data_IF_737153608198
#
_entry.id   IF_737153608198
#
_cell.length_a   1.000
_cell.length_b   1.000
_cell.length_c   1.000
_cell.angle_alpha   90.00
_cell.angle_beta   90.00
_cell.angle_gamma   90.00
#
_symmetry.space_group_name_H-M   'P 1'
#
loop_
_entity.id
_entity.type
_entity.pdbx_description
1 polymer ?
#
# COMPACT_ATOMS: atom_id res chain seq x y z
N UNK A 1 0.32 -27.81 -12.08
CA UNK A 1 -0.91 -26.98 -12.15
C UNK A 1 -0.15 -25.57 -12.56
N UNK A 2 -0.54 -24.54 -12.26
CA UNK A 2 -0.03 -23.22 -12.22
C UNK A 2 0.32 -22.68 -10.57
N UNK A 3 1.45 -21.90 -10.54
CA UNK A 3 1.50 -21.31 -9.51
C UNK A 3 0.57 -20.62 -8.41
N UNK A 4 -0.33 -20.16 -9.47
CA UNK A 4 -1.42 -19.49 -9.16
C UNK A 4 -2.52 -20.26 -8.56
N UNK A 5 -2.56 -21.25 -9.07
CA UNK A 5 -3.76 -22.17 -8.77
C UNK A 5 -3.74 -22.91 -7.60
N UNK A 6 -2.32 -23.16 -7.02
CA UNK A 6 -1.99 -23.38 -5.91
C UNK A 6 -2.09 -22.31 -4.02
N UNK A 7 -1.55 -21.20 -5.37
CA UNK A 7 -1.68 -20.00 -4.25
C UNK A 7 -2.90 -19.59 -3.67
N UNK A 8 -3.66 -19.71 -4.81
CA UNK A 8 -5.29 -19.32 -4.25
C UNK A 8 -6.16 -20.54 -3.61
N UNK A 9 -5.60 -21.63 -3.57
CA UNK A 9 -5.91 -22.60 -2.38
C UNK A 9 -5.12 -22.49 -1.35
N UNK A 10 -4.42 -21.87 -0.87
CA UNK A 10 -3.23 -21.60 0.16
C UNK A 10 -4.07 -20.69 1.39
N UNK A 11 -3.80 -20.69 1.91
CA UNK A 11 -4.18 -19.36 3.27
C UNK A 11 -2.95 -19.17 4.26
N UNK A 12 -2.94 -17.86 4.25
CA UNK A 12 -2.27 -17.27 5.33
C UNK A 12 -2.79 -16.72 7.16
N UNK A 13 -2.81 -17.44 8.01
CA UNK A 13 -3.51 -17.27 9.09
C UNK A 13 -2.19 -16.30 10.04
N UNK A 14 -2.35 -15.39 9.98
CA UNK A 14 -1.21 -14.35 10.83
C UNK A 14 -1.15 -14.33 12.33
N UNK A 15 -2.21 -14.90 12.89
CA UNK A 15 -2.08 -15.92 14.85
C UNK A 15 -1.26 -16.68 14.34
N UNK A 16 -1.17 -17.25 13.61
CA UNK A 16 0.05 -18.83 14.27
C UNK A 16 1.54 -18.03 14.03
N UNK A 17 1.69 -16.86 13.27
CA UNK A 17 3.19 -16.53 13.32
C UNK A 17 3.13 -14.97 14.42
N UNK A 18 2.30 -15.15 15.51
CA UNK A 18 2.79 -14.08 16.29
C UNK A 18 3.23 -14.54 17.61
N UNK A 19 4.05 -15.50 17.42
CA UNK A 19 4.59 -15.72 18.94
C UNK A 19 6.39 -15.93 18.10
N UNK A 20 6.01 -16.09 17.22
CA UNK A 20 7.47 -16.09 16.08
C UNK A 20 8.37 -15.25 16.08
N UNK A 21 9.46 -15.21 16.38
CA UNK A 21 10.41 -13.82 16.51
C UNK A 21 11.00 -13.64 14.84
N UNK A 22 11.10 -14.48 13.98
CA UNK A 22 11.11 -14.16 12.62
C UNK A 22 11.03 -15.99 11.88
N UNK A 23 10.47 -16.04 11.16
CA UNK A 23 9.58 -16.88 10.44
C UNK A 23 9.95 -16.64 8.67
N UNK A 24 8.66 -17.31 8.10
CA UNK A 24 8.87 -16.99 6.58
C UNK A 24 7.67 -17.79 6.22
N UNK A 25 6.72 -17.67 5.15
CA UNK A 25 5.76 -18.06 4.55
C UNK A 25 6.06 -19.70 4.11
N UNK A 26 5.53 -20.60 4.22
CA UNK A 26 5.33 -21.66 3.91
C UNK A 26 5.26 -22.14 2.34
N UNK A 27 4.16 -21.84 1.95
CA UNK A 27 3.71 -22.05 0.81
C UNK A 27 3.41 -20.60 0.21
N UNK A 28 3.42 -20.05 -1.34
CA UNK A 28 2.82 -19.40 -1.91
C UNK A 28 1.24 -19.06 -0.99
N UNK A 29 0.94 -17.89 -0.99
CA UNK A 29 -0.74 -17.54 -1.32
C UNK A 29 -0.56 -16.35 -2.31
N UNK A 30 -2.27 -16.53 -2.37
CA UNK A 30 -2.51 -15.31 -3.44
C UNK A 30 -3.45 -13.98 -2.51
N UNK A 31 -3.27 -13.22 -2.11
CA UNK A 31 -3.95 -11.93 -1.80
C UNK A 31 -4.75 -10.69 -2.80
N UNK A 32 -5.96 -10.20 -2.07
CA UNK A 32 -6.59 -9.22 -2.58
C UNK A 32 -5.79 -8.15 -1.84
N UNK A 33 -5.47 -7.08 -2.73
CA UNK A 33 -5.00 -6.07 -1.44
C UNK A 33 -6.07 -4.79 -1.14
N UNK A 34 -6.65 -4.79 0.02
CA UNK A 34 -7.79 -4.30 0.35
C UNK A 34 -7.40 -2.79 0.67
N UNK A 35 -6.33 -2.27 1.37
CA UNK A 35 -6.16 -1.34 1.51
C UNK A 35 -4.66 -0.96 1.30
N UNK A 36 -4.56 0.39 1.46
CA UNK A 36 -2.96 0.87 1.01
C UNK A 36 -2.99 2.39 1.76
N UNK A 37 -1.68 2.42 2.99
CA UNK A 37 -1.71 3.69 3.42
C UNK A 37 0.16 3.90 3.10
N UNK A 38 0.35 4.69 2.51
CA UNK A 38 1.56 5.31 2.55
C UNK A 38 1.61 5.83 4.44
N UNK A 39 2.69 5.30 4.74
CA UNK A 39 3.40 5.57 6.30
C UNK A 39 5.01 6.32 6.03
N UNK A 40 5.18 6.72 4.85
CA UNK A 40 6.14 7.84 4.87
C UNK A 40 6.26 9.33 4.63
N UNK A 41 4.03 9.58 4.97
CA UNK A 41 3.38 10.56 4.73
C UNK A 41 2.90 11.20 5.91
N UNK A 42 2.81 11.81 6.74
CA UNK A 42 1.65 11.89 7.59
C UNK A 42 0.30 12.55 7.21
N UNK A 43 -0.55 11.88 8.34
CA UNK A 43 -1.90 12.07 8.19
C UNK A 43 -2.39 12.72 7.63
N UNK A 44 -2.41 14.14 8.04
CA UNK A 44 -2.18 15.60 7.59
C UNK A 44 -2.20 15.81 5.74
N UNK A 45 -0.70 15.33 5.58
CA UNK A 45 -0.66 15.41 4.11
C UNK A 45 -1.18 14.25 3.60
N UNK A 46 -1.46 13.43 3.82
CA UNK A 46 -2.35 12.29 2.87
C UNK A 46 -3.77 12.93 2.86
N UNK A 47 -4.20 13.71 3.73
CA UNK A 47 -5.53 14.14 3.65
C UNK A 47 -5.43 15.08 2.90
N UNK A 48 -4.79 16.26 2.75
CA UNK A 48 -4.37 17.06 1.97
C UNK A 48 -4.75 16.61 0.23
N UNK A 49 -3.62 15.45 0.31
CA UNK A 49 -3.65 15.15 -1.57
C UNK A 49 -5.07 14.67 -1.94
N UNK A 50 -5.62 14.26 -0.67
CA UNK A 50 -6.86 13.51 -1.36
C UNK A 50 -8.19 14.71 -1.29
N UNK A 51 -7.87 15.83 -0.81
CA UNK A 51 -8.55 16.72 -0.39
C UNK A 51 -8.66 17.61 -2.05
N UNK A 52 -7.19 18.14 -2.59
CA UNK A 52 -6.76 18.56 -3.86
C UNK A 52 -7.28 17.48 -4.27
N UNK A 53 -7.18 15.94 -4.42
CA UNK A 53 -8.00 15.57 -5.86
C UNK A 53 -9.60 15.69 -5.84
N UNK A 54 -10.17 15.66 -4.92
CA UNK A 54 -11.70 16.00 -4.85
C UNK A 54 -11.80 17.59 -5.19
N UNK A 55 -11.47 18.51 -4.91
CA UNK A 55 -11.39 19.86 -5.76
C UNK A 55 -10.36 20.75 -5.63
N UNK A 56 -9.44 20.38 -6.97
CA UNK A 56 -8.58 21.37 -6.81
C UNK A 56 -8.47 22.15 -7.00
N UNK A 57 -9.67 23.15 -7.07
CA UNK A 57 -10.14 24.99 -6.86
C UNK A 57 -9.74 25.36 -5.25
N UNK A 58 -10.19 24.16 -4.10
CA UNK A 58 -9.74 24.59 -2.74
C UNK A 58 -8.56 24.75 -2.54
N UNK A 59 -7.14 24.04 -3.49
CA UNK A 59 -5.70 24.20 -2.75
C UNK A 59 -5.73 25.60 -2.74
N UNK A 60 -4.76 25.75 -1.57
CA UNK A 60 -4.39 26.96 -1.27
C UNK A 60 -3.76 27.64 -2.26
N UNK A 61 -3.85 28.91 -2.66
CA UNK A 61 -2.70 29.45 -3.76
C UNK A 61 -1.22 29.39 -2.95
N UNK A 62 -0.75 28.71 -2.04
CA UNK A 62 0.66 28.60 -1.15
C UNK A 62 1.12 27.05 -2.02
N UNK A 63 0.33 26.26 -2.42
CA UNK A 63 0.56 25.53 -2.75
C UNK A 63 0.77 25.06 -4.58
N UNK A 64 0.62 26.05 -5.03
CA UNK A 64 1.20 26.16 -6.86
C UNK A 64 2.40 26.31 -6.46
N UNK A 65 3.04 26.93 -6.17
CA UNK A 65 4.49 27.10 -5.56
C UNK A 65 5.46 25.47 -5.05
N UNK A 66 4.63 25.36 -4.04
CA UNK A 66 5.39 23.22 -4.11
C UNK A 66 5.03 22.33 -4.80
N UNK A 67 4.73 22.44 -6.02
CA UNK A 67 4.44 21.21 -7.45
C UNK A 67 6.20 21.75 -7.77
N UNK A 68 6.88 22.42 -7.76
CA UNK A 68 8.54 22.94 -7.77
C UNK A 68 8.96 22.69 -6.29
N UNK A 69 8.90 20.90 -6.26
CA UNK A 69 9.93 20.33 -5.26
C UNK A 69 9.86 21.28 -3.68
N UNK A 70 9.52 20.34 -3.00
CA UNK A 70 9.75 20.82 -1.64
C UNK A 70 10.66 20.71 -0.91
N UNK A 71 11.98 21.52 -1.14
CA UNK A 71 12.97 21.72 -0.03
C UNK A 71 12.27 22.26 1.18
N UNK A 72 12.07 21.14 1.88
CA UNK A 72 12.47 21.70 3.53
C UNK A 72 13.74 22.05 3.69
N UNK A 73 13.73 23.29 4.61
CA UNK A 73 14.83 24.17 4.96
C UNK A 73 15.54 22.85 5.58
N UNK A 74 16.44 23.30 5.05
CA UNK A 74 17.91 22.35 5.20
C UNK A 74 19.04 22.71 6.13
N UNK A 75 18.78 22.33 7.94
CA UNK A 75 19.82 22.96 8.67
C UNK A 75 21.30 22.10 7.87
N UNK A 76 22.06 23.20 7.26
CA UNK A 76 23.25 23.41 6.83
C UNK A 76 24.16 22.93 8.05
N UNK A 77 24.58 21.33 8.17
CA UNK A 77 25.56 21.16 8.89
C UNK A 77 25.61 19.59 8.93
N UNK A 78 25.59 19.27 7.80
CA UNK A 78 25.57 17.76 7.64
C UNK A 78 25.68 17.30 6.00
N UNK A 79 26.85 16.89 6.49
CA UNK A 79 27.43 16.73 4.53
C UNK A 79 26.96 14.89 4.24
N UNK A 80 25.93 15.00 3.95
CA UNK A 80 25.16 13.71 3.59
C UNK A 80 24.33 14.08 2.41
N UNK A 81 24.55 12.86 1.61
CA UNK A 81 23.52 12.97 -0.05
C UNK A 81 22.20 13.15 0.62
N UNK A 82 21.42 14.14 0.33
CA UNK A 82 19.85 14.21 0.26
C UNK A 82 19.16 13.10 -0.96
N UNK A 83 19.33 11.78 -0.02
CA UNK A 83 17.89 10.76 -0.75
C UNK A 83 16.88 11.19 -0.31
N UNK A 84 16.53 11.83 -1.44
CA UNK A 84 14.64 12.08 -2.20
C UNK A 84 14.29 10.61 -0.80
N UNK A 85 13.82 10.99 -0.22
CA UNK A 85 12.71 9.30 0.87
C UNK A 85 11.65 8.90 0.28
N UNK A 86 11.59 7.29 -0.84
CA UNK A 86 10.94 6.96 -1.17
C UNK A 86 9.47 7.17 -0.56
N UNK A 87 8.39 6.73 -1.33
CA UNK A 87 7.38 6.66 -0.45
C UNK A 87 7.18 4.88 0.10
N UNK A 88 6.94 5.15 1.24
CA UNK A 88 6.76 3.35 2.21
C UNK A 88 5.55 3.43 1.89
N UNK A 89 4.89 1.98 1.86
CA UNK A 89 3.34 1.64 1.82
C UNK A 89 3.46 0.07 2.27
N UNK A 90 2.68 0.83 3.71
CA UNK A 90 1.69 -0.67 4.27
C UNK A 90 0.19 -0.93 3.71
N UNK A 91 0.42 -2.74 3.20
CA UNK A 91 -1.06 -2.98 2.78
C UNK A 91 -1.35 -3.85 3.41
N UNK A 92 -3.00 -3.53 3.73
CA UNK A 92 -3.63 -4.60 4.19
C UNK A 92 -4.35 -5.67 2.87
N UNK A 93 -3.79 -6.63 3.47
CA UNK A 93 -4.21 -8.09 2.36
C UNK A 93 -5.03 -9.20 2.88
N UNK A 94 -6.15 -9.87 2.31
CA UNK A 94 -7.19 -10.93 1.97
C UNK A 94 -6.95 -11.82 1.56
N UNK A 95 -7.17 -13.42 1.64
CA UNK A 95 -6.66 -14.40 0.95
C UNK A 95 -7.98 -15.03 0.83
N UNK A 96 -7.70 -16.11 0.23
CA UNK A 96 -8.79 -16.46 -0.69
C UNK A 96 -9.74 -17.27 0.48
N UNK A 97 -9.31 -17.16 1.72
CA UNK A 97 -10.17 -18.02 3.21
C UNK A 97 -10.56 -17.02 4.11
N UNK A 98 -10.66 -16.09 3.29
CA UNK A 98 -10.87 -14.39 4.60
C UNK A 98 -10.54 -14.11 5.55
N UNK A 99 -9.15 -14.46 5.59
CA UNK A 99 -7.92 -14.02 6.32
C UNK A 99 -7.09 -12.85 5.93
N UNK A 100 -7.35 -12.14 7.27
CA UNK A 100 -6.70 -10.63 6.70
C UNK A 100 -5.09 -10.21 7.41
N UNK A 101 -4.34 -10.01 6.86
CA UNK A 101 -3.20 -9.64 7.25
C UNK A 101 -2.66 -8.30 6.80
N UNK A 102 -1.67 -7.77 7.94
CA UNK A 102 -1.07 -6.48 7.23
C UNK A 102 0.65 -7.04 6.19
N UNK A 103 1.02 -6.38 5.46
CA UNK A 103 2.40 -6.48 4.79
C UNK A 103 2.97 -5.11 4.85
N UNK A 104 4.14 -4.99 5.46
CA UNK A 104 4.86 -3.95 4.84
C UNK A 104 5.97 -4.21 3.38
N UNK A 105 6.32 -3.13 3.08
CA UNK A 105 7.47 -2.80 1.90
C UNK A 105 8.79 -3.25 2.72
N UNK A 106 9.69 -3.89 2.62
CA UNK A 106 10.64 -4.37 2.79
C UNK A 106 11.77 -3.17 1.99
N UNK A 107 11.49 -3.70 0.80
CA UNK A 107 12.14 -2.58 -0.26
C UNK A 107 11.48 -1.78 -1.15
N UNK A 108 11.41 -0.86 -2.10
CA UNK A 108 10.31 -0.25 -3.09
C UNK A 108 10.18 -1.12 -3.85
N UNK A 109 8.74 -1.84 -3.77
CA UNK A 109 7.62 -2.71 -4.37
C UNK A 109 7.48 -1.76 -5.66
N UNK A 110 8.21 -2.41 -7.38
CA UNK A 110 8.12 -1.38 -8.25
C UNK A 110 6.47 -1.30 -8.63
N UNK A 111 5.85 -2.20 -8.92
CA UNK A 111 3.80 -2.59 -9.17
C UNK A 111 3.48 -1.42 -8.30
N UNK A 112 4.13 -0.83 -7.53
CA UNK A 112 3.30 0.52 -6.21
C UNK A 112 3.85 2.00 -7.13
N UNK A 113 4.81 1.52 -7.81
CA UNK A 113 5.42 2.45 -8.55
C UNK A 113 5.11 3.17 -10.27
N UNK A 114 4.73 1.70 -10.77
CA UNK A 114 4.68 1.54 -11.94
C UNK A 114 3.06 3.09 -12.29
N UNK A 115 3.62 3.79 -13.27
CA UNK A 115 2.47 4.90 -13.99
C UNK A 115 1.50 4.35 -14.91
N UNK A 116 1.59 3.07 -15.15
CA UNK A 116 1.05 2.22 -16.15
C UNK A 116 -0.47 1.57 -15.06
N UNK A 117 -0.37 1.87 -13.91
CA UNK A 117 -0.94 1.09 -12.69
C UNK A 117 -1.68 2.63 -12.28
N UNK A 118 -1.27 3.60 -12.42
CA UNK A 118 -1.54 4.72 -12.22
C UNK A 118 -3.63 4.58 -11.78
N UNK A 119 -3.92 5.06 -10.94
CA UNK A 119 -5.34 5.00 -10.92
C UNK A 119 -5.97 6.83 -11.00
N UNK A 120 -5.12 7.47 -11.48
CA UNK A 120 -5.22 9.26 -11.01
C UNK A 120 -5.55 8.99 -9.92
N UNK A 121 -5.61 8.37 -8.86
CA UNK A 121 -6.07 9.29 -7.83
C UNK A 121 -4.36 9.33 -6.85
N UNK A 122 -4.77 9.58 -5.66
CA UNK A 122 -3.30 9.52 -4.81
C UNK A 122 -2.92 8.22 -4.46
N UNK A 123 -3.73 7.13 -4.91
CA UNK A 123 -3.20 5.21 -4.62
C UNK A 123 -2.41 5.10 -5.44
N UNK A 124 -1.51 4.37 -5.12
CA UNK A 124 -0.62 4.00 -6.28
C UNK A 124 -1.09 2.80 -7.25
N UNK A 125 -2.08 1.78 -7.09
CA UNK A 125 -2.59 1.24 -7.50
C UNK A 125 -3.79 1.24 -7.23
N UNK A 126 -5.23 0.77 -7.83
CA UNK A 126 -6.16 0.43 -7.40
C UNK A 126 -6.62 -0.92 -6.80
N UNK A 127 -7.52 -0.76 -5.90
CA UNK A 127 -7.60 -2.07 -4.37
C UNK A 127 -8.61 -3.15 -5.26
N UNK A 128 -8.31 -3.97 -4.81
CA UNK A 128 -9.09 -5.67 -5.17
C UNK A 128 -7.77 -6.16 -6.23
N UNK A 129 -6.75 -5.18 -6.25
CA UNK A 129 -5.63 -6.11 -7.16
C UNK A 129 -5.27 -7.47 -6.56
N UNK A 130 -4.84 -8.59 -7.06
CA UNK A 130 -4.22 -9.68 -6.96
C UNK A 130 -3.00 -9.48 -6.98
N UNK A 131 -2.12 -10.38 -5.57
CA UNK A 131 -1.02 -9.95 -5.00
C UNK A 131 -0.68 -11.46 -4.87
N UNK A 132 0.54 -12.33 -5.95
CA UNK A 132 0.62 -13.59 -5.41
C UNK A 132 2.14 -13.18 -4.51
N UNK A 133 2.09 -13.64 -3.47
CA UNK A 133 3.76 -13.50 -2.30
C UNK A 133 3.85 -15.13 -2.66
N UNK A 134 4.89 -15.11 -2.79
CA UNK A 134 5.41 -16.49 -3.13
C UNK A 134 6.31 -16.80 -1.55
N UNK A 135 6.16 -18.26 -1.49
CA UNK A 135 7.05 -18.68 -0.24
C UNK A 135 7.99 -18.13 -0.17
N UNK A 136 8.86 -18.43 0.99
CA UNK A 136 9.93 -17.73 1.57
C UNK A 136 9.77 -16.18 1.93
N UNK A 137 9.06 -16.05 1.89
CA UNK A 137 8.16 -14.17 2.35
C UNK A 137 8.72 -14.05 3.54
N UNK A 138 9.58 -13.31 4.18
CA UNK A 138 9.58 -13.74 5.71
C UNK A 138 8.44 -12.53 6.52
N UNK A 139 8.50 -12.85 7.57
CA UNK A 139 7.12 -12.68 8.25
C UNK A 139 7.55 -12.69 9.85
N UNK A 140 7.21 -11.34 10.66
CA UNK A 140 7.54 -10.78 12.06
C UNK A 140 6.22 -10.93 12.67
N UNK A 141 5.92 -11.26 13.43
CA UNK A 141 4.16 -10.69 14.51
C UNK A 141 3.32 -11.06 13.74
N UNK A 142 3.30 -11.69 12.96
CA UNK A 142 1.87 -11.76 11.92
C UNK A 142 1.90 -10.83 10.89
N UNK A 143 3.12 -10.11 10.26
CA UNK A 143 2.98 -9.00 9.59
C UNK A 143 4.08 -9.68 8.47
N UNK A 144 3.57 -9.78 7.17
CA UNK A 144 4.41 -9.96 5.84
C UNK A 144 5.47 -8.76 5.73
N UNK A 145 6.94 -9.35 5.25
CA UNK A 145 7.75 -8.12 4.63
C UNK A 145 8.13 -8.27 3.30
N UNK A 146 7.32 -7.31 2.90
CA UNK A 146 7.53 -8.01 0.75
C UNK A 146 8.58 -7.85 0.27
N UNK A 147 9.14 -8.08 -0.66
CA UNK A 147 10.49 -7.72 -1.30
C UNK A 147 9.77 -8.06 -2.90
N UNK A 148 10.78 -7.28 -3.90
CA UNK A 148 10.12 -7.15 -5.34
C UNK A 148 10.25 -8.92 -5.63
N UNK A 149 11.56 -10.04 -5.40
CA UNK A 149 11.10 -10.84 -6.07
C UNK A 149 10.27 -12.27 -5.45
N UNK A 150 9.83 -11.55 -4.43
CA UNK A 150 8.61 -12.62 -3.51
C UNK A 150 7.16 -12.40 -3.47
N UNK A 151 7.24 -11.00 -4.72
CA UNK A 151 5.81 -10.53 -4.95
C UNK A 151 5.26 -10.68 -6.86
N UNK A 152 3.97 -10.92 -7.00
CA UNK A 152 3.90 -10.93 -8.71
C UNK A 152 2.75 -10.13 -8.65
N UNK A 153 2.38 -8.46 -9.13
CA UNK A 153 1.00 -8.23 -8.94
C UNK A 153 -0.05 -8.36 -9.92
N UNK A 154 -0.81 -9.35 -10.05
CA UNK A 154 -1.51 -9.35 -11.32
C UNK A 154 -2.68 -8.71 -11.64
N UNK A 155 -2.80 -7.58 -10.96
CA UNK A 155 -3.94 -6.50 -11.83
C UNK A 155 -5.16 -6.68 -10.62
N UNK A 156 -6.17 -5.87 -11.17
CA UNK A 156 -7.72 -6.05 -10.99
C UNK A 156 -8.24 -6.83 -11.59
N UNK A 157 -9.06 -7.72 -11.60
CA UNK A 157 -10.24 -8.06 -12.21
C UNK A 157 -11.16 -7.48 -12.14
N UNK A 158 -12.12 -7.36 -13.25
CA UNK A 158 -12.65 -6.18 -13.61
C UNK A 158 -14.00 -7.06 -13.44
N UNK A 159 -14.47 -7.99 -13.29
CA UNK A 159 -15.32 -8.51 -13.04
C UNK A 159 -15.80 -9.09 -11.41
N UNK A 160 -14.45 -8.71 -10.60
CA UNK A 160 -14.75 -9.12 -9.31
C UNK A 160 -15.43 -8.08 -8.77
N UNK A 161 -16.27 -8.34 -7.79
CA UNK A 161 -18.01 -7.40 -7.49
C UNK A 161 -16.68 -6.98 -6.22
N UNK A 162 -15.64 -7.19 -5.22
CA UNK A 162 -14.95 -6.62 -4.12
C UNK A 162 -13.77 -5.52 -4.82
N UNK A 163 -13.73 -5.48 -6.43
CA UNK A 163 -12.60 -4.47 -6.72
C UNK A 163 -13.70 -3.19 -6.62
N UNK A 164 -15.41 -3.51 -6.98
CA UNK A 164 -16.07 -2.04 -7.02
C UNK A 164 -16.48 -2.10 -5.53
N UNK A 165 -16.67 -2.79 -4.72
CA UNK A 165 -17.40 -2.64 -3.45
C UNK A 165 -16.04 -1.53 -2.96
N UNK A 166 -14.65 -1.82 -3.31
CA UNK A 166 -13.68 -1.38 -2.38
C UNK A 166 -13.53 0.21 -3.30
N UNK A 167 -13.57 0.28 -4.62
CA UNK A 167 -12.91 1.47 -5.42
C UNK A 167 -14.82 2.62 -5.20
N UNK A 168 -16.08 2.32 -5.12
CA UNK A 168 -17.09 2.85 -5.17
C UNK A 168 -16.83 3.95 -3.73
N UNK A 169 -16.56 5.24 -4.30
CA UNK A 169 -16.95 6.52 -2.86
C UNK A 169 -15.39 6.37 -2.58
N UNK A 170 -14.44 6.21 -3.15
CA UNK A 170 -12.99 6.08 -2.71
C UNK A 170 -12.37 7.25 -2.10
N UNK A 171 -12.64 8.24 -2.59
CA UNK A 171 -12.26 9.75 -1.92
C UNK A 171 -12.50 10.25 -0.78
N UNK A 172 -14.17 9.90 -0.28
CA UNK A 172 -15.07 10.42 0.31
C UNK A 172 -14.85 9.36 1.68
N UNK A 173 -14.65 8.18 1.06
CA UNK A 173 -13.93 7.08 2.66
C UNK A 173 -12.19 7.02 2.96
N UNK A 174 -11.89 7.67 2.24
CA UNK A 174 -10.43 8.36 2.50
C UNK A 174 -10.07 9.30 3.38
N UNK A 175 -10.82 10.11 2.68
CA UNK A 175 -10.78 11.66 3.68
C UNK A 175 -11.55 11.37 5.09
N UNK A 176 -12.80 10.80 5.15
CA UNK A 176 -13.61 10.36 6.58
C UNK A 176 -12.71 9.72 7.33
N UNK A 177 -11.85 8.59 6.88
CA UNK A 177 -10.92 7.60 7.57
C UNK A 177 -10.18 8.75 8.58
N UNK A 178 -9.50 9.70 7.66
CA UNK A 178 -7.98 10.65 7.52
C UNK A 178 -8.76 11.29 8.90
N UNK A 179 -9.99 12.02 8.50
CA UNK A 179 -10.36 13.16 9.70
C UNK A 179 -10.74 12.19 11.04
N UNK A 180 -10.81 11.09 10.93
CA UNK A 180 -11.16 9.73 12.12
C UNK A 180 -10.14 10.11 12.92
N UNK A 181 -8.88 9.67 12.08
CA UNK A 181 -7.65 9.54 12.83
C UNK A 181 -6.60 10.20 13.17
N UNK A 182 -6.94 11.85 12.54
CA UNK A 182 -6.88 12.83 12.95
C UNK A 182 -7.28 13.28 14.42
N UNK A 183 -8.31 13.27 14.76
CA UNK A 183 -9.41 13.33 15.98
C UNK A 183 -9.17 12.63 17.42
N UNK A 184 -8.67 11.51 17.07
CA UNK A 184 -8.05 10.92 18.02
C UNK A 184 -6.81 10.79 18.76
#
# INVERSE_FOLDING_TARGET
MSEIAIASSNSFDSAKYVSESASVTKEPVLFHILHIINISKSRLSQRDDWLEYSDPNSASVDRLNKSKKMVREVNIDDDGPIVSAFDVYKLLLQDSHKNVCYAFEKEPLRFLRDQRQSTGTPLPIRLGGKLLVKKDTPVWNGVLFLENRQCTYLGVDANDPLNAQLNTGLVEKYIAILDQELKS
#
